data_IF_173201469908
#
_entry.id   IF_173201469908
#
_cell.length_a   1.000
_cell.length_b   1.000
_cell.length_c   1.000
_cell.angle_alpha   90.00
_cell.angle_beta   90.00
_cell.angle_gamma   90.00
#
_symmetry.space_group_name_H-M   'P 1'
#
loop_
_entity.id
_entity.type
_entity.pdbx_description
1 polymer ?
#
# COMPACT_ATOMS: atom_id res chain seq x y z
N UNK A 1 1.65 -10.28 2.90
CA UNK A 1 1.72 -9.25 1.51
C UNK A 1 2.51 -8.14 1.04
N UNK A 2 3.05 -8.55 -0.35
CA UNK A 2 3.74 -7.60 -0.45
C UNK A 2 3.06 -5.83 -1.20
N UNK A 3 3.11 -4.92 -0.94
CA UNK A 3 2.81 -3.68 -1.43
C UNK A 3 4.17 -2.75 -2.41
N UNK A 4 3.83 -2.78 -3.43
CA UNK A 4 4.79 -2.19 -4.33
C UNK A 4 4.62 -0.79 -5.54
N UNK A 5 5.62 -0.07 -5.44
CA UNK A 5 5.61 1.18 -5.81
C UNK A 5 6.92 1.50 -7.11
N UNK A 6 6.58 1.83 -7.89
CA UNK A 6 7.11 2.57 -8.35
C UNK A 6 8.23 3.75 -8.04
N UNK A 7 9.42 3.96 -8.02
CA UNK A 7 10.34 5.05 -7.24
C UNK A 7 11.71 4.32 -6.88
N UNK A 8 12.66 5.24 -6.57
CA UNK A 8 13.93 5.10 -5.19
C UNK A 8 13.67 5.28 -4.22
N UNK A 9 12.33 6.12 -4.36
CA UNK A 9 12.25 6.85 -2.15
C UNK A 9 12.66 5.85 -1.60
N UNK A 10 13.43 5.63 -0.43
CA UNK A 10 13.17 4.89 0.59
C UNK A 10 12.23 5.52 2.21
N UNK A 11 12.33 6.59 1.77
CA UNK A 11 11.33 7.49 2.56
C UNK A 11 9.78 6.32 3.08
N UNK A 12 9.21 6.52 4.24
CA UNK A 12 7.75 5.52 4.34
C UNK A 12 7.06 5.91 3.50
N UNK A 13 5.92 4.98 3.22
CA UNK A 13 4.65 5.63 2.04
C UNK A 13 3.88 5.77 3.29
N UNK A 14 3.14 6.83 3.21
CA UNK A 14 1.84 7.06 3.81
C UNK A 14 0.54 7.06 3.18
N UNK A 15 -0.03 5.72 4.09
CA UNK A 15 -1.65 4.93 3.34
C UNK A 15 -2.31 5.69 4.39
N UNK A 16 -3.14 6.62 3.57
CA UNK A 16 -4.47 6.99 3.99
C UNK A 16 -5.97 6.53 3.81
N UNK A 17 -6.47 5.83 4.31
CA UNK A 17 -7.98 5.47 4.42
C UNK A 17 -8.65 6.51 5.12
N UNK A 18 -10.13 5.95 4.76
CA UNK A 18 -10.97 6.48 5.58
C UNK A 18 -10.83 7.18 6.82
N UNK A 19 -10.55 5.78 7.53
CA UNK A 19 -10.63 5.59 8.83
C UNK A 19 -8.96 5.78 9.47
N UNK A 20 -7.80 5.46 8.99
CA UNK A 20 -6.73 5.48 9.18
C UNK A 20 -5.59 6.08 8.44
N UNK A 21 -4.82 6.55 8.64
CA UNK A 21 -3.35 7.21 8.67
C UNK A 21 -2.57 6.46 9.08
N UNK A 22 -1.65 5.94 8.48
CA UNK A 22 -0.42 5.02 8.86
C UNK A 22 0.29 5.20 8.22
N UNK A 23 2.01 5.17 8.54
CA UNK A 23 3.24 5.56 8.28
C UNK A 23 3.66 3.80 7.54
N UNK A 24 4.31 2.79 6.47
CA UNK A 24 4.65 1.92 6.28
C UNK A 24 5.84 2.21 5.77
N UNK A 25 6.59 1.10 6.73
CA UNK A 25 8.46 1.74 6.21
C UNK A 25 8.38 0.60 4.70
N UNK A 26 9.47 0.99 3.65
CA UNK A 26 9.42 0.22 2.78
C UNK A 26 11.05 -0.22 2.37
N UNK A 27 11.41 -1.03 1.69
CA UNK A 27 12.26 -0.95 0.97
C UNK A 27 12.72 -1.41 -0.26
N UNK A 28 13.63 -1.02 -0.77
CA UNK A 28 13.88 -1.24 -2.36
C UNK A 28 13.45 -2.86 -2.35
N UNK A 29 12.74 -2.88 -3.64
CA UNK A 29 12.94 -3.80 -4.29
C UNK A 29 14.00 -5.09 -4.63
N UNK A 30 14.24 -5.83 -5.02
CA UNK A 30 15.88 -6.78 -5.48
C UNK A 30 15.72 -6.76 -6.76
N UNK A 31 14.56 -6.30 -7.73
CA UNK A 31 14.33 -6.31 -8.91
C UNK A 31 15.25 -5.16 -9.39
N UNK A 32 15.32 -5.32 -11.07
CA UNK A 32 16.10 -4.53 -11.89
C UNK A 32 15.43 -2.91 -12.12
N UNK A 33 14.24 -2.89 -11.91
CA UNK A 33 13.41 -2.07 -11.66
C UNK A 33 13.59 -0.80 -10.69
N UNK A 34 13.40 0.10 -11.00
CA UNK A 34 13.43 1.07 -9.79
C UNK A 34 12.30 1.25 -9.13
N UNK A 35 12.03 -0.22 -8.00
CA UNK A 35 10.60 0.14 -7.45
C UNK A 35 11.11 0.11 -5.56
N UNK A 36 10.01 0.04 -5.15
CA UNK A 36 10.13 0.22 -3.44
C UNK A 36 9.23 -0.78 -2.81
N UNK A 37 9.08 -1.68 -1.89
CA UNK A 37 8.08 -2.27 -1.44
C UNK A 37 8.37 -2.15 -0.29
N UNK A 38 6.51 -2.19 0.25
CA UNK A 38 5.99 -2.66 1.69
C UNK A 38 5.47 -3.62 1.97
N UNK A 39 6.41 -4.60 2.77
CA UNK A 39 5.79 -5.79 3.36
C UNK A 39 4.69 -5.58 4.53
N UNK A 40 3.62 -6.57 4.50
CA UNK A 40 2.68 -5.88 5.21
C UNK A 40 2.37 -7.81 6.20
N UNK A 41 2.07 -7.78 7.17
CA UNK A 41 1.43 -8.91 7.40
C UNK A 41 0.29 -9.42 6.77
N UNK A 42 -0.11 -10.79 6.40
CA UNK A 42 -1.56 -10.93 5.66
C UNK A 42 -2.56 -10.66 6.51
N UNK A 43 -2.38 -10.63 7.95
CA UNK A 43 -3.90 -10.09 8.98
C UNK A 43 -3.63 -8.84 9.51
N UNK A 44 -2.64 -7.75 8.36
CA UNK A 44 -2.62 -6.33 9.20
C UNK A 44 -3.80 -5.39 9.02
N UNK A 45 -4.03 -4.74 10.22
CA UNK A 45 -5.72 -4.53 9.44
C UNK A 45 -5.15 -3.20 8.55
N UNK A 46 -4.43 -2.77 8.53
CA UNK A 46 -4.35 -1.58 7.37
C UNK A 46 -4.82 -2.25 6.04
N UNK A 47 -4.97 -3.81 5.74
CA UNK A 47 -5.30 -4.11 4.86
C UNK A 47 -6.47 -3.84 4.18
N UNK A 48 -7.39 -4.57 5.84
CA UNK A 48 -8.96 -3.95 5.65
C UNK A 48 -9.63 -2.44 5.76
N UNK A 49 -8.39 -1.77 6.05
CA UNK A 49 -8.80 0.08 6.01
C UNK A 49 -8.62 0.54 4.61
N UNK A 50 -7.78 -0.30 4.48
CA UNK A 50 -7.45 0.19 2.43
C UNK A 50 -8.74 -0.54 1.49
N UNK A 51 -9.03 -1.33 1.85
CA UNK A 51 -10.45 -2.32 1.34
C UNK A 51 -11.93 -1.63 1.47
N UNK A 52 -12.04 -1.41 2.72
CA UNK A 52 -13.16 -0.68 3.45
C UNK A 52 -13.39 1.06 3.48
N UNK A 53 -11.91 1.41 2.71
CA UNK A 53 -12.47 2.64 2.25
C UNK A 53 -13.17 3.40 1.27
N UNK A 54 -14.01 4.47 1.82
CA UNK A 54 -14.67 4.87 1.00
C UNK A 54 -14.56 5.69 -0.05
N UNK A 55 -14.77 4.62 -1.66
CA UNK A 55 -14.41 5.37 -2.79
C UNK A 55 -13.03 5.06 -3.24
N UNK A 56 -12.16 5.48 -2.29
CA UNK A 56 -10.85 5.49 -2.28
C UNK A 56 -9.64 5.90 -0.82
N UNK A 57 -8.89 5.54 -1.64
CA UNK A 57 -7.18 5.43 -0.47
C UNK A 57 -6.11 6.35 -1.35
N UNK A 58 -5.54 6.71 -0.24
CA UNK A 58 -4.07 7.79 -0.95
C UNK A 58 -3.27 7.13 -0.32
N UNK A 59 -2.31 6.79 -1.21
CA UNK A 59 -0.34 6.35 -1.09
C UNK A 59 0.33 7.89 -1.51
N UNK A 60 1.27 8.29 -0.46
CA UNK A 60 1.88 9.23 -0.63
C UNK A 60 3.25 9.17 0.26
N UNK A 61 4.56 9.53 -1.18
CA UNK A 61 5.65 8.77 -0.65
C UNK A 61 6.35 10.37 -1.09
N UNK A 62 7.41 10.82 -0.10
CA UNK A 62 8.35 12.27 -0.26
C UNK A 62 9.00 12.28 -1.94
N UNK A 63 8.59 12.85 -2.46
CA UNK A 63 9.98 12.63 -3.81
C UNK A 63 9.10 11.95 -4.77
N UNK A 64 7.99 11.67 -4.46
CA UNK A 64 6.97 10.77 -5.76
C UNK A 64 5.75 11.30 -5.67
N UNK A 65 4.61 11.66 -6.94
CA UNK A 65 3.38 11.69 -7.33
C UNK A 65 2.45 11.27 -6.01
N UNK A 66 1.59 11.66 -5.79
CA UNK A 66 0.68 11.64 -4.78
C UNK A 66 -0.39 10.14 -5.98
N UNK A 67 -0.61 8.78 -5.23
CA UNK A 67 -1.30 7.87 -5.89
C UNK A 67 -2.85 7.83 -5.19
N UNK A 68 -3.62 8.10 -5.81
CA UNK A 68 -4.99 8.20 -5.70
C UNK A 68 -5.55 6.83 -6.14
N UNK A 69 -5.82 5.52 -5.12
CA UNK A 69 -6.18 4.38 -5.53
C UNK A 69 -7.82 4.12 -5.34
N UNK A 70 -8.63 3.43 -6.21
CA UNK A 70 -9.97 3.59 -6.04
C UNK A 70 -10.49 2.06 -4.66
N UNK A 71 -10.68 2.09 -4.13
CA UNK A 71 -11.08 0.62 -3.19
C UNK A 71 -12.18 -0.45 -3.93
N UNK A 72 -11.94 -0.66 -5.17
CA UNK A 72 -12.09 -2.26 -5.64
C UNK A 72 -12.77 -2.77 -5.23
N UNK A 73 -13.48 -4.22 -5.74
CA UNK A 73 -13.03 -5.29 -4.92
C UNK A 73 -11.97 -6.55 -5.11
N UNK A 74 -11.44 -5.59 -6.50
CA UNK A 74 -10.24 -6.64 -6.37
C UNK A 74 -9.21 -6.59 -5.49
N UNK A 75 -9.50 -5.63 -4.69
CA UNK A 75 -8.37 -5.28 -3.63
C UNK A 75 -8.88 -6.21 -1.89
N UNK A 76 -10.06 -5.95 -1.90
CA UNK A 76 -10.49 -6.99 -0.95
C UNK A 76 -10.13 -8.73 -1.45
N UNK A 77 -10.63 -8.93 -2.81
CA UNK A 77 -10.49 -10.56 -3.35
C UNK A 77 -8.21 -10.66 -2.81
N UNK A 78 -7.84 -9.73 -3.05
CA UNK A 78 -6.18 -10.00 -3.04
C UNK A 78 -5.62 -10.40 -1.61
N UNK A 79 -6.58 -9.59 -0.73
CA UNK A 79 -6.13 -9.19 0.49
C UNK A 79 -6.55 -10.90 1.38
N UNK A 80 -7.76 -11.28 0.61
CA UNK A 80 -8.04 -12.93 1.26
C UNK A 80 -7.58 -13.56 0.62
N UNK A 81 -6.85 -13.47 -0.50
CA UNK A 81 -6.42 -14.55 -0.84
C UNK A 81 -4.67 -14.40 -0.52
N UNK A 82 -4.56 -13.42 0.20
CA UNK A 82 -2.97 -13.63 0.98
C UNK A 82 -3.48 -14.20 2.13
N UNK A 83 -4.65 -14.30 2.72
CA UNK A 83 -4.91 -14.61 3.89
C UNK A 83 -4.78 -16.61 4.15
N UNK A 84 -5.77 -16.81 3.69
CA UNK A 84 -5.41 -18.18 3.26
C UNK A 84 -4.62 -18.98 2.99
#
# INVERSE_FOLDING_TARGET
MLLSRSGQSRQPLTVRTTSTTRAVPVRQSAGQAAEVEASLPARDPLLDAMAFSRGRFVIEQPGAPTLVVPAYAEIGRVIEDCRA
#
